data_IF_035943679810
#
_entry.id   IF_035943679810
#
_cell.length_a   1.000
_cell.length_b   1.000
_cell.length_c   1.000
_cell.angle_alpha   90.00
_cell.angle_beta   90.00
_cell.angle_gamma   90.00
#
_symmetry.space_group_name_H-M   'P 1'
#
loop_
_entity.id
_entity.type
_entity.pdbx_description
1 polymer ?
#
# COMPACT_ATOMS: atom_id res chain seq x y z
N UNK A 1 -30.00 -16.97 10.95
CA UNK A 1 -28.69 -15.62 11.28
C UNK A 1 -29.18 -14.73 9.97
N UNK A 2 -28.57 -13.78 9.86
CA UNK A 2 -28.55 -13.00 8.64
C UNK A 2 -27.44 -12.46 8.50
N UNK A 3 -27.11 -12.65 7.32
CA UNK A 3 -25.92 -11.74 6.56
C UNK A 3 -26.49 -10.50 4.99
N UNK A 4 -26.21 -9.58 5.89
CA UNK A 4 -26.56 -8.37 4.50
C UNK A 4 -25.68 -7.36 4.55
N UNK A 5 -25.31 -6.74 3.50
CA UNK A 5 -24.52 -5.97 3.49
C UNK A 5 -25.19 -4.57 2.28
N UNK A 6 -24.46 -3.20 2.05
CA UNK A 6 -24.66 -2.71 1.19
C UNK A 6 -23.72 -2.78 0.31
N UNK A 7 -24.59 -2.06 -0.99
CA UNK A 7 -24.06 -2.14 -2.16
C UNK A 7 -24.87 -1.11 -2.88
N UNK A 8 -24.68 -0.89 -3.88
CA UNK A 8 -25.23 0.37 -4.70
C UNK A 8 -26.56 -0.01 -5.34
N UNK A 9 -27.60 0.25 -5.08
CA UNK A 9 -29.00 -0.02 -5.24
C UNK A 9 -29.40 -0.92 -4.24
N UNK A 10 -28.83 -1.39 -3.38
CA UNK A 10 -29.03 -2.07 -2.27
C UNK A 10 -29.79 -1.60 -1.23
N UNK A 11 -31.31 -1.81 -0.89
CA UNK A 11 -32.03 -1.25 0.09
C UNK A 11 -31.91 -1.30 1.10
N UNK A 12 -30.91 -0.84 1.80
CA UNK A 12 -30.47 -1.01 3.30
C UNK A 12 -31.55 -0.70 4.08
N UNK A 13 -32.54 0.13 4.07
CA UNK A 13 -33.72 0.76 4.92
C UNK A 13 -34.48 -0.57 4.80
N UNK A 14 -34.78 -1.23 4.13
CA UNK A 14 -35.80 -3.01 3.94
C UNK A 14 -35.27 -3.53 4.47
N UNK A 15 -33.62 -3.97 4.67
CA UNK A 15 -33.19 -4.80 5.49
C UNK A 15 -32.92 -4.90 7.16
N UNK A 16 -32.82 -3.17 7.29
CA UNK A 16 -33.07 -2.79 8.62
C UNK A 16 -34.28 -2.92 9.19
N UNK A 17 -35.36 -2.58 8.71
CA UNK A 17 -36.98 -2.74 8.77
C UNK A 17 -37.28 -4.49 8.86
N UNK A 18 -36.49 -5.70 8.07
CA UNK A 18 -36.45 -6.66 8.04
C UNK A 18 -35.71 -7.38 9.79
N UNK A 19 -34.59 -6.87 10.05
CA UNK A 19 -33.95 -7.10 11.21
C UNK A 19 -34.98 -6.92 12.02
N UNK A 20 -35.28 -5.69 12.33
CA UNK A 20 -36.41 -5.28 13.29
C UNK A 20 -37.86 -6.27 13.64
N UNK A 21 -38.45 -6.55 12.53
CA UNK A 21 -39.60 -7.40 12.23
C UNK A 21 -39.19 -8.91 12.87
N UNK A 22 -37.78 -9.44 12.52
CA UNK A 22 -37.75 -10.69 12.97
C UNK A 22 -36.76 -11.16 13.77
N UNK A 23 -36.27 -10.02 14.20
CA UNK A 23 -35.14 -9.72 15.23
C UNK A 23 -33.85 -11.11 15.00
N UNK A 24 -33.57 -11.22 13.73
CA UNK A 24 -32.41 -12.69 14.01
C UNK A 24 -31.06 -12.36 14.03
N UNK A 25 -30.22 -13.59 14.31
CA UNK A 25 -28.72 -13.14 14.88
C UNK A 25 -28.29 -12.89 13.64
N UNK A 26 -27.63 -11.59 13.75
CA UNK A 26 -26.95 -10.68 12.66
C UNK A 26 -25.55 -10.82 12.91
N UNK A 27 -24.86 -11.46 11.36
CA UNK A 27 -23.96 -11.21 11.34
C UNK A 27 -22.73 -10.15 11.26
N UNK A 28 -22.89 -8.92 10.35
CA UNK A 28 -22.84 -7.59 10.62
C UNK A 28 -23.53 -6.81 10.56
N UNK A 29 -23.40 -5.65 11.87
CA UNK A 29 -24.77 -4.71 12.06
C UNK A 29 -25.26 -3.87 10.53
N UNK A 30 -26.39 -3.91 10.54
CA UNK A 30 -26.76 -3.14 9.52
C UNK A 30 -27.10 -1.54 9.84
N UNK A 31 -27.19 -0.82 11.16
CA UNK A 31 -26.97 0.37 11.60
C UNK A 31 -25.63 0.88 11.20
N UNK A 32 -24.62 0.19 11.41
CA UNK A 32 -23.37 0.50 11.82
C UNK A 32 -22.53 0.76 9.87
N UNK A 33 -23.58 0.46 8.70
CA UNK A 33 -23.56 0.12 7.41
C UNK A 33 -23.78 1.84 6.67
N UNK A 34 -24.97 2.44 7.79
CA UNK A 34 -24.46 4.17 7.73
C UNK A 34 -23.48 4.65 7.70
N UNK A 35 -23.14 4.16 8.88
CA UNK A 35 -22.09 5.16 8.89
C UNK A 35 -20.99 4.73 8.10
N UNK A 36 -20.12 3.32 7.82
CA UNK A 36 -19.22 3.34 7.08
C UNK A 36 -19.27 4.05 5.54
N UNK A 37 -20.66 5.03 5.01
CA UNK A 37 -21.18 5.04 4.22
C UNK A 37 -20.16 6.66 4.29
N UNK A 38 -19.88 7.58 5.40
CA UNK A 38 -19.28 8.53 5.78
C UNK A 38 -18.22 8.51 6.63
N UNK A 39 -17.27 8.95 5.38
CA UNK A 39 -16.03 8.92 6.49
C UNK A 39 -15.38 9.50 7.46
N UNK A 40 -16.39 10.65 7.75
CA UNK A 40 -15.92 11.83 8.62
C UNK A 40 -16.71 10.56 10.26
N UNK A 41 -17.76 9.73 10.03
CA UNK A 41 -17.71 8.76 10.93
C UNK A 41 -16.84 7.74 11.35
N UNK A 42 -16.69 7.46 10.28
CA UNK A 42 -15.38 6.32 10.31
C UNK A 42 -14.44 6.60 11.11
N UNK A 43 -13.86 7.90 10.52
CA UNK A 43 -12.57 8.72 11.35
C UNK A 43 -12.63 8.94 12.64
N UNK A 44 -14.15 9.24 13.27
CA UNK A 44 -14.56 9.19 14.36
C UNK A 44 -14.38 8.28 15.13
N UNK A 45 -14.58 7.01 14.62
CA UNK A 45 -14.43 5.88 15.58
C UNK A 45 -13.60 5.63 15.89
N UNK A 46 -12.60 5.35 14.72
CA UNK A 46 -11.14 4.98 14.60
C UNK A 46 -10.38 6.04 15.64
N UNK A 47 -11.00 6.89 16.01
CA UNK A 47 -10.27 7.98 16.98
C UNK A 47 -11.04 7.70 18.38
N UNK A 48 -12.54 7.45 18.43
CA UNK A 48 -12.43 6.99 19.92
C UNK A 48 -11.86 5.75 20.34
N UNK A 49 -11.44 4.80 19.35
CA UNK A 49 -11.62 3.59 19.81
C UNK A 49 -9.62 3.18 19.92
N UNK A 50 -8.86 4.98 19.59
CA UNK A 50 -7.49 4.79 19.22
C UNK A 50 -7.12 4.18 18.45
N UNK A 51 -7.78 3.86 17.46
CA UNK A 51 -6.86 2.87 16.22
C UNK A 51 -6.25 3.49 15.38
N UNK A 52 -5.02 3.54 14.92
CA UNK A 52 -4.44 4.45 14.45
C UNK A 52 -4.60 4.82 12.74
N UNK A 53 -4.46 5.85 12.89
CA UNK A 53 -5.27 6.64 11.84
C UNK A 53 -4.52 7.95 11.29
N UNK A 54 -4.42 8.16 9.79
CA UNK A 54 -3.17 9.76 9.79
C UNK A 54 -4.17 10.69 10.41
N UNK A 55 -3.75 11.95 10.31
CA UNK A 55 -3.81 12.98 11.16
C UNK A 55 -4.75 13.44 10.10
N UNK A 56 -5.67 14.29 10.40
CA UNK A 56 -6.84 14.36 9.51
C UNK A 56 -7.53 15.96 9.89
N UNK A 57 -8.27 16.40 8.81
CA UNK A 57 -9.09 17.72 9.55
C UNK A 57 -10.01 17.55 8.60
N UNK A 58 -11.56 18.05 8.94
CA UNK A 58 -12.94 18.06 7.89
C UNK A 58 -13.04 19.49 7.56
N UNK A 59 -13.67 19.36 6.27
CA UNK A 59 -13.25 20.78 5.68
C UNK A 59 -15.19 20.34 4.90
N UNK A 60 -16.50 20.96 5.85
CA UNK A 60 -17.60 20.91 5.41
C UNK A 60 -18.30 22.63 4.83
N UNK A 61 -18.40 21.72 3.38
CA UNK A 61 -18.72 22.84 2.62
C UNK A 61 -20.45 22.85 2.11
N UNK A 62 -21.15 21.96 2.39
CA UNK A 62 -22.06 21.31 1.72
C UNK A 62 -23.31 21.92 3.12
N UNK A 63 -23.02 22.62 4.48
CA UNK A 63 -23.85 22.96 5.56
C UNK A 63 -23.89 24.60 5.70
N UNK A 64 -23.50 25.37 5.16
CA UNK A 64 -22.79 26.96 5.41
C UNK A 64 -22.76 26.81 6.62
N UNK A 65 -21.38 25.77 6.35
CA UNK A 65 -20.90 25.82 7.95
C UNK A 65 -19.91 26.93 7.62
N UNK A 66 -19.46 27.66 8.91
CA UNK A 66 -18.23 28.52 9.03
C UNK A 66 -16.55 27.57 9.13
N UNK A 67 -16.68 26.99 8.74
CA UNK A 67 -15.29 26.06 8.59
C UNK A 67 -14.25 26.39 7.11
N UNK A 68 -15.29 26.59 6.17
CA UNK A 68 -14.74 27.64 4.84
C UNK A 68 -14.09 28.84 5.32
N UNK A 69 -14.73 29.63 6.15
CA UNK A 69 -14.38 30.80 6.54
C UNK A 69 -13.00 30.77 7.56
N UNK A 70 -12.45 29.25 7.22
CA UNK A 70 -11.03 29.34 8.06
C UNK A 70 -10.08 28.37 7.48
N UNK A 71 -10.45 28.22 6.33
CA UNK A 71 -9.60 27.40 5.15
C UNK A 71 -8.77 28.69 4.73
N UNK A 72 -7.42 27.94 4.60
CA UNK A 72 -6.66 28.86 3.28
C UNK A 72 -5.70 27.81 3.14
N UNK A 73 -5.44 28.58 1.53
CA UNK A 73 -4.76 27.63 0.76
C UNK A 73 -3.40 28.33 0.59
N UNK A 74 -2.38 27.70 0.81
CA UNK A 74 -1.06 28.10 -0.30
C UNK A 74 -0.68 27.56 -1.45
N UNK A 75 1.18 27.92 -1.98
CA UNK A 75 1.68 26.89 -3.00
C UNK A 75 1.46 25.79 -2.52
N UNK A 76 1.61 25.25 -1.19
CA UNK A 76 2.60 24.14 -0.38
C UNK A 76 2.08 23.77 0.68
N UNK A 77 0.80 24.45 1.14
CA UNK A 77 0.19 23.75 2.12
C UNK A 77 -1.11 24.27 2.22
N UNK A 78 -2.72 23.67 3.38
CA UNK A 78 -3.54 24.05 3.63
C UNK A 78 -3.62 24.60 4.76
N UNK A 79 -4.57 25.22 5.58
CA UNK A 79 -4.51 25.34 6.74
C UNK A 79 -6.18 25.55 7.18
N UNK A 80 -6.28 24.00 8.30
CA UNK A 80 -7.95 24.61 8.82
C UNK A 80 -8.02 24.96 9.99
N UNK A 81 -8.54 25.76 10.45
CA UNK A 81 -8.57 26.57 12.24
C UNK A 81 -7.79 25.91 12.64
N UNK A 82 -5.96 26.23 12.38
CA UNK A 82 -5.05 26.57 12.65
C UNK A 82 -4.05 25.08 12.38
N UNK A 83 -4.85 23.85 12.21
CA UNK A 83 -3.68 22.72 11.53
C UNK A 83 -3.68 22.86 10.22
N UNK A 84 -2.56 23.14 10.05
CA UNK A 84 -1.49 23.01 8.53
C UNK A 84 -1.07 21.89 8.27
N UNK A 85 -1.47 21.13 6.96
CA UNK A 85 -1.15 20.62 6.21
C UNK A 85 0.26 20.69 5.15
N UNK A 86 1.03 20.17 5.25
CA UNK A 86 2.09 20.16 4.33
C UNK A 86 2.17 19.48 2.79
N UNK A 87 2.25 19.78 2.10
CA UNK A 87 2.27 18.39 0.76
C UNK A 87 3.50 17.81 0.90
N UNK A 88 3.46 16.75 0.87
CA UNK A 88 2.01 15.79 0.24
C UNK A 88 1.25 15.61 1.70
N UNK A 89 -0.16 15.85 1.04
CA UNK A 89 -1.73 15.66 1.52
C UNK A 89 -2.51 14.98 0.33
N UNK A 90 -3.16 14.02 1.24
CA UNK A 90 -4.69 13.49 0.71
C UNK A 90 -5.57 14.26 1.30
N UNK A 91 -6.63 14.57 0.10
CA UNK A 91 -8.02 14.88 -0.18
C UNK A 91 -8.82 13.69 -0.52
N UNK A 92 -9.88 13.38 0.60
CA UNK A 92 -11.27 12.05 0.18
C UNK A 92 -12.53 12.93 0.34
N UNK A 93 -13.61 12.60 -0.97
CA UNK A 93 -14.67 12.92 -0.32
C UNK A 93 -15.22 12.65 0.92
N UNK A 94 -16.17 13.35 1.37
CA UNK A 94 -16.61 12.49 2.76
C UNK A 94 -17.87 11.18 2.62
N UNK A 95 -17.97 11.18 1.79
CA UNK A 95 -18.90 9.99 1.29
C UNK A 95 -17.63 9.03 0.69
N UNK A 96 -18.30 7.67 1.08
CA UNK A 96 -16.93 6.59 1.31
C UNK A 96 -17.63 5.99 -0.43
N UNK A 97 -18.59 6.07 -0.84
CA UNK A 97 -19.07 5.54 -1.88
C UNK A 97 -17.96 6.37 -3.08
N UNK A 98 -17.84 7.87 -3.20
CA UNK A 98 -17.06 8.23 -3.49
C UNK A 98 -15.47 8.02 -3.82
N UNK A 99 -14.89 7.71 -4.99
CA UNK A 99 -13.42 7.21 -4.84
C UNK A 99 -12.35 7.73 -5.38
N UNK A 100 -12.95 9.19 -5.95
CA UNK A 100 -12.01 10.16 -6.30
C UNK A 100 -10.96 10.78 -5.11
N UNK A 101 -10.43 10.03 -5.04
CA UNK A 101 -9.18 10.61 -4.02
C UNK A 101 -8.20 11.26 -4.75
N UNK A 102 -7.74 12.72 -4.22
CA UNK A 102 -6.65 13.27 -4.81
C UNK A 102 -5.59 13.45 -3.95
N UNK A 103 -4.47 13.50 -4.22
CA UNK A 103 -3.32 13.69 -3.62
C UNK A 103 -2.26 14.89 -4.44
N UNK A 104 -1.99 15.38 -3.46
CA UNK A 104 -1.37 16.80 -3.43
C UNK A 104 0.13 17.11 -3.79
N UNK A 105 1.22 17.18 -4.48
CA UNK A 105 2.72 17.16 -4.54
C UNK A 105 3.38 18.86 -4.19
N UNK A 106 4.25 18.51 -3.50
CA UNK A 106 4.77 19.88 -3.36
C UNK A 106 5.72 20.41 -4.40
N UNK A 107 5.73 21.83 -4.37
CA UNK A 107 6.49 22.53 -5.65
C UNK A 107 8.13 22.00 -5.86
N UNK A 108 8.60 21.85 -4.86
CA UNK A 108 9.64 21.07 -4.59
C UNK A 108 9.81 19.70 -5.01
N UNK A 109 8.74 18.88 -5.31
CA UNK A 109 8.45 17.73 -5.81
C UNK A 109 8.16 18.00 -7.44
N UNK A 110 7.78 18.86 -7.98
CA UNK A 110 7.09 19.52 -9.37
C UNK A 110 5.63 19.40 -9.10
N UNK A 111 5.34 19.67 -8.37
CA UNK A 111 3.77 19.89 -7.78
C UNK A 111 2.86 19.39 -8.98
N UNK A 112 1.49 19.84 -8.84
CA UNK A 112 0.29 19.21 -9.37
C UNK A 112 -0.46 18.39 -8.44
N UNK A 113 -0.98 17.29 -9.02
CA UNK A 113 -1.85 16.24 -8.02
C UNK A 113 -1.91 14.50 -8.37
N UNK A 114 -2.18 13.98 -8.13
CA UNK A 114 -2.77 12.54 -8.73
C UNK A 114 -3.93 12.22 -8.04
N UNK A 115 -5.08 11.96 -8.91
CA UNK A 115 -6.22 11.98 -9.06
C UNK A 115 -6.58 10.26 -9.20
N UNK A 116 -6.98 9.54 -8.32
CA UNK A 116 -7.22 8.46 -7.68
C UNK A 116 -9.04 8.23 -8.39
N UNK A 117 -9.22 6.91 -9.20
CA UNK A 117 -11.01 6.96 -9.11
C UNK A 117 -10.69 5.28 -9.16
N UNK A 118 -11.94 4.70 -8.93
CA UNK A 118 -12.49 3.37 -9.04
C UNK A 118 -12.28 2.65 -10.71
N UNK A 119 -11.09 2.41 -10.65
CA UNK A 119 -10.08 1.43 -11.26
C UNK A 119 -10.94 1.21 -12.66
N UNK A 120 -10.72 1.56 -14.03
CA UNK A 120 -11.14 2.50 -15.20
C UNK A 120 -9.86 1.06 -16.04
N UNK A 121 -10.12 -0.46 -16.49
CA UNK A 121 -8.89 -1.23 -17.43
C UNK A 121 -7.83 -1.41 -16.80
N UNK A 122 -6.74 -1.00 -17.28
CA UNK A 122 -5.17 -0.90 -16.75
C UNK A 122 -5.20 0.86 -15.79
N UNK A 123 -5.93 1.49 -15.35
CA UNK A 123 -5.44 2.45 -14.55
C UNK A 123 -6.52 2.59 -13.81
N UNK A 124 -5.80 2.76 -12.60
CA UNK A 124 -6.55 3.42 -10.74
C UNK A 124 -6.30 4.80 -10.57
N UNK A 125 -5.55 5.32 -11.45
CA UNK A 125 -5.58 7.02 -10.99
C UNK A 125 -4.59 7.38 -12.33
N UNK A 126 -4.43 8.98 -12.40
CA UNK A 126 -3.86 9.81 -13.35
C UNK A 126 -3.34 11.05 -12.96
N UNK A 127 -2.15 11.06 -13.18
CA UNK A 127 -1.67 12.94 -12.78
C UNK A 127 -2.53 14.00 -13.56
N UNK A 128 -1.98 14.84 -12.61
CA UNK A 128 -2.79 16.13 -13.11
C UNK A 128 -1.67 17.43 -12.79
N UNK A 129 -1.46 18.36 -13.86
CA UNK A 129 -0.67 19.21 -13.51
C UNK A 129 -1.33 20.41 -12.15
N UNK A 130 -2.57 20.16 -12.26
CA UNK A 130 -3.57 21.05 -10.61
C UNK A 130 -2.86 20.79 -9.75
N UNK A 131 -2.15 22.11 -9.04
CA UNK A 131 -1.81 22.16 -7.91
C UNK A 131 -2.86 22.42 -6.68
N UNK A 132 -3.78 22.79 -6.87
CA UNK A 132 -5.63 23.88 -6.18
C UNK A 132 -6.64 22.68 -6.05
N UNK A 133 -6.72 22.84 -4.27
CA UNK A 133 -7.87 21.67 -3.80
C UNK A 133 -9.16 22.00 -5.00
N UNK A 134 -10.17 21.05 -4.51
CA UNK A 134 -11.18 21.01 -5.03
C UNK A 134 -12.16 22.08 -3.79
N UNK A 135 -12.79 23.16 -4.97
CA UNK A 135 -13.56 24.32 -4.29
C UNK A 135 -15.24 24.00 -4.10
N UNK A 136 -15.63 22.93 -4.90
CA UNK A 136 -17.00 22.37 -4.26
C UNK A 136 -16.94 21.25 -3.52
N UNK A 137 -18.16 21.31 -2.76
CA UNK A 137 -18.03 19.76 -1.68
C UNK A 137 -17.48 19.68 -0.67
N UNK A 138 -17.47 18.83 0.26
CA UNK A 138 -17.06 18.33 1.38
C UNK A 138 -15.73 17.53 1.40
N UNK A 139 -14.68 17.45 2.10
CA UNK A 139 -13.70 16.69 2.05
C UNK A 139 -13.05 16.41 3.18
N UNK A 140 -12.35 15.26 3.51
CA UNK A 140 -11.45 15.02 4.58
C UNK A 140 -10.03 15.17 3.66
N UNK A 141 -8.82 16.03 4.73
CA UNK A 141 -7.52 16.07 4.72
C UNK A 141 -6.88 15.54 5.33
N UNK A 142 -5.83 14.79 4.90
CA UNK A 142 -4.85 14.14 5.82
C UNK A 142 -3.46 13.59 5.58
N UNK A 143 -2.63 13.39 6.16
CA UNK A 143 -1.36 13.66 6.12
C UNK A 143 -1.14 12.57 5.23
N UNK A 144 -0.48 12.70 4.33
CA UNK A 144 0.27 11.51 3.36
C UNK A 144 1.48 10.85 3.97
N UNK A 145 1.03 9.54 4.00
CA UNK A 145 2.01 8.41 4.80
C UNK A 145 2.86 7.69 3.75
N UNK A 146 4.04 8.28 4.00
CA UNK A 146 5.09 7.06 2.70
C UNK A 146 5.01 6.11 3.38
N UNK A 147 4.47 4.80 2.18
CA UNK A 147 4.62 3.97 2.35
C UNK A 147 5.81 3.01 1.35
N UNK A 148 5.87 1.76 1.79
CA UNK A 148 7.04 1.19 0.79
C UNK A 148 6.30 0.90 -1.18
N UNK A 149 5.15 1.82 -1.59
CA UNK A 149 4.18 1.75 -3.17
C UNK A 149 3.54 1.09 -2.89
N UNK A 150 3.16 0.22 -1.87
CA UNK A 150 1.89 -0.64 -1.64
C UNK A 150 1.02 -0.38 -0.63
N UNK A 151 -0.11 -0.63 -0.83
CA UNK A 151 -1.01 -0.51 0.17
C UNK A 151 -1.99 -2.01 0.75
N UNK A 152 -1.88 -2.67 2.04
CA UNK A 152 -2.10 -3.53 3.08
C UNK A 152 -3.78 -3.68 2.98
N UNK A 153 -4.46 -4.22 2.43
CA UNK A 153 -5.89 -5.17 2.51
C UNK A 153 -6.08 -6.04 3.39
N UNK A 154 -6.60 -5.52 4.32
CA UNK A 154 -7.01 -6.76 5.44
C UNK A 154 -8.62 -6.96 5.45
N UNK A 155 -8.79 -8.37 5.53
CA UNK A 155 -10.13 -9.06 5.26
C UNK A 155 -10.32 -9.91 6.67
N UNK A 156 -11.06 -8.88 7.94
CA UNK A 156 -11.29 -9.63 8.81
C UNK A 156 -12.82 -10.75 8.96
N UNK A 157 -12.52 -11.67 9.55
CA UNK A 157 -13.83 -12.41 9.35
C UNK A 157 -13.75 -13.15 11.19
N UNK A 158 -14.50 -12.01 12.05
CA UNK A 158 -14.27 -11.99 13.72
C UNK A 158 -13.21 -11.31 13.77
N UNK A 159 -13.43 -11.17 15.44
CA UNK A 159 -12.17 -10.60 16.04
C UNK A 159 -10.73 -11.02 16.42
N UNK A 160 -10.38 -12.41 15.50
CA UNK A 160 -9.71 -13.33 15.93
C UNK A 160 -8.78 -13.73 14.57
N UNK A 161 -9.64 -13.75 13.59
CA UNK A 161 -9.07 -13.97 12.29
C UNK A 161 -9.31 -12.70 11.43
N UNK A 162 -7.75 -12.88 10.73
CA UNK A 162 -7.65 -11.76 9.16
C UNK A 162 -6.96 -12.39 8.42
N UNK A 163 -6.68 -12.19 7.57
CA UNK A 163 -6.54 -12.19 6.19
C UNK A 163 -6.01 -11.08 5.70
N UNK A 164 -4.49 -10.69 5.09
CA UNK A 164 -3.76 -9.50 4.03
C UNK A 164 -2.91 -9.90 3.19
N UNK A 165 -3.54 -9.36 1.92
CA UNK A 165 -2.51 -9.08 0.97
C UNK A 165 -2.40 -7.38 0.62
N UNK A 166 -0.91 -7.30 -0.07
CA UNK A 166 -0.75 -6.31 -0.39
C UNK A 166 -1.01 -5.59 -1.76
N UNK A 167 -1.10 -4.75 -2.25
CA UNK A 167 -0.86 -4.23 -3.97
C UNK A 167 -0.39 -3.18 -3.95
N UNK A 168 0.06 -2.58 -5.30
CA UNK A 168 0.51 -1.71 -5.38
C UNK A 168 0.04 -0.34 -5.37
N UNK A 169 0.00 1.02 -5.03
CA UNK A 169 -0.88 1.93 -4.09
C UNK A 169 -0.95 2.69 -5.89
N UNK A 170 -2.36 3.13 -5.70
CA UNK A 170 -2.97 3.61 -7.05
C UNK A 170 -1.69 5.17 -6.77
N UNK A 171 -1.65 5.69 -5.69
CA UNK A 171 -0.91 6.84 -5.20
C UNK A 171 0.44 6.98 -6.16
N UNK A 172 0.90 6.00 -6.75
CA UNK A 172 2.40 5.83 -7.57
C UNK A 172 2.15 6.52 -9.14
N UNK A 173 1.77 5.27 -9.94
CA UNK A 173 1.80 5.81 -11.45
C UNK A 173 0.45 5.66 -11.73
N UNK A 174 -0.69 5.38 -11.19
CA UNK A 174 -1.92 4.67 -11.60
C UNK A 174 -2.07 3.68 -12.87
N UNK A 175 -0.86 2.46 -12.41
CA UNK A 175 -0.79 1.19 -13.61
C UNK A 175 -1.03 0.62 -12.76
N UNK A 176 -1.97 -0.02 -12.92
CA UNK A 176 -2.44 -1.57 -12.26
C UNK A 176 -1.88 -2.75 -12.92
N UNK A 177 -0.61 -3.10 -11.85
CA UNK A 177 -0.21 -4.59 -12.36
C UNK A 177 -1.07 -5.61 -12.55
N UNK A 178 -0.99 -6.42 -13.53
CA UNK A 178 -1.73 -7.79 -13.71
C UNK A 178 -0.52 -9.00 -13.98
N UNK A 179 -1.15 -10.17 -13.61
CA UNK A 179 -0.18 -11.14 -14.08
C UNK A 179 -0.67 -12.07 -15.69
N UNK A 180 -0.22 -12.87 -15.99
CA UNK A 180 -0.57 -13.77 -17.00
C UNK A 180 -1.89 -14.09 -17.32
N UNK A 181 -2.57 -14.58 -16.36
CA UNK A 181 -3.94 -14.08 -16.81
C UNK A 181 -4.81 -13.05 -16.69
N UNK A 182 -4.03 -12.11 -16.05
CA UNK A 182 -4.80 -10.60 -16.56
C UNK A 182 -5.44 -10.17 -14.92
N UNK A 183 -5.24 -11.33 -14.16
CA UNK A 183 -5.75 -10.92 -12.67
C UNK A 183 -4.77 -9.89 -11.59
N UNK A 184 -5.12 -8.85 -11.15
CA UNK A 184 -4.07 -8.06 -10.36
C UNK A 184 -3.31 -8.82 -9.19
N UNK A 185 -2.44 -7.97 -9.53
CA UNK A 185 -0.97 -9.10 -8.92
C UNK A 185 -1.58 -8.40 -7.26
N UNK A 186 -0.76 -9.68 -6.53
CA UNK A 186 -1.29 -9.40 -5.30
C UNK A 186 -0.01 -9.91 -4.43
N UNK A 187 1.05 -9.47 -3.36
CA UNK A 187 1.50 -9.78 -2.35
C UNK A 187 0.80 -10.54 -1.02
N UNK A 188 1.45 -11.51 -0.81
CA UNK A 188 0.85 -12.19 0.55
C UNK A 188 1.45 -11.21 1.80
N UNK A 189 0.66 -10.85 2.62
CA UNK A 189 0.84 -10.27 3.56
C UNK A 189 0.60 -11.12 5.37
N UNK A 190 1.84 -10.89 6.01
CA UNK A 190 1.80 -11.57 7.40
C UNK A 190 1.46 -10.31 7.98
N UNK A 191 0.49 -10.55 9.13
CA UNK A 191 0.07 -8.85 9.70
C UNK A 191 1.15 -9.40 10.93
N UNK A 192 1.58 -8.51 11.55
CA UNK A 192 1.89 -8.44 12.98
C UNK A 192 1.23 -8.57 14.26
N UNK A 193 1.69 -9.03 15.38
CA UNK A 193 1.13 -9.07 16.79
C UNK A 193 -0.48 -7.54 16.45
N UNK A 194 0.49 -6.28 16.52
CA UNK A 194 -0.17 -5.24 16.69
C UNK A 194 -1.28 -5.52 15.87
N UNK A 195 -1.01 -5.72 14.40
CA UNK A 195 -1.86 -5.14 13.60
C UNK A 195 -2.90 -6.23 13.32
N UNK A 196 -2.67 -7.37 14.21
CA UNK A 196 -4.20 -8.49 14.02
C UNK A 196 -4.89 -7.92 15.55
N UNK A 197 -4.28 -6.62 16.44
CA UNK A 197 -5.01 -6.36 17.43
C UNK A 197 -5.76 -5.26 16.69
N UNK A 198 -5.15 -4.35 15.73
CA UNK A 198 -6.28 -3.23 14.96
C UNK A 198 -7.31 -4.39 14.31
N UNK A 199 -6.84 -5.35 13.65
CA UNK A 199 -8.15 -5.97 12.78
C UNK A 199 -8.93 -6.20 13.99
N UNK A 200 -8.96 -6.70 14.92
CA UNK A 200 -9.59 -7.18 16.31
C UNK A 200 -10.62 -5.96 16.63
N UNK A 201 -10.04 -4.70 16.66
CA UNK A 201 -10.44 -3.58 17.33
C UNK A 201 -11.61 -3.16 15.87
N UNK A 202 -11.03 -2.98 14.27
CA UNK A 202 -11.72 -2.48 13.91
C UNK A 202 -13.30 -3.82 13.49
N UNK A 203 -12.86 -5.09 13.94
CA UNK A 203 -14.01 -5.77 13.87
C UNK A 203 -14.95 -5.39 14.36
N UNK A 204 -14.47 -5.37 15.73
CA UNK A 204 -15.78 -4.91 16.99
C UNK A 204 -16.09 -3.64 16.43
N UNK A 205 -15.53 -2.79 17.01
CA UNK A 205 -15.99 -1.14 17.02
C UNK A 205 -16.98 -0.85 15.33
N UNK A 206 -16.69 -1.63 14.49
CA UNK A 206 -17.67 -1.20 13.51
C UNK A 206 -18.81 -2.52 13.23
N UNK A 207 -19.11 -3.49 14.51
CA UNK A 207 -19.42 -4.02 14.61
C UNK A 207 -19.75 -5.56 13.20
N UNK A 208 -18.74 -5.41 12.34
CA UNK A 208 -18.96 -6.20 11.13
C UNK A 208 -17.99 -6.95 11.35
N UNK A 209 -18.76 -8.25 11.53
CA UNK A 209 -17.79 -9.73 11.68
C UNK A 209 -16.96 -9.65 10.32
N UNK A 210 -17.43 -9.63 9.21
CA UNK A 210 -16.82 -9.65 7.74
C UNK A 210 -16.68 -8.37 7.71
N UNK A 211 -15.15 -8.19 7.81
CA UNK A 211 -14.41 -6.54 7.24
C UNK A 211 -13.63 -6.58 6.45
N UNK A 212 -13.77 -5.42 5.70
CA UNK A 212 -12.44 -5.14 4.59
C UNK A 212 -11.90 -3.73 5.53
N UNK A 213 -10.80 -3.68 5.64
CA UNK A 213 -10.41 -2.31 5.60
C UNK A 213 -8.74 -2.34 4.86
N UNK A 214 -8.13 -0.90 4.87
CA UNK A 214 -6.93 -0.78 4.36
C UNK A 214 -6.39 -0.08 5.33
N UNK A 215 -4.70 -0.71 5.76
CA UNK A 215 -3.57 -0.80 6.04
C UNK A 215 -2.54 0.25 5.40
N UNK A 216 -1.96 1.38 5.52
CA UNK A 216 -0.53 2.10 5.37
C UNK A 216 0.27 2.24 6.42
N UNK A 217 1.30 1.13 6.06
CA UNK A 217 2.78 0.63 6.71
C UNK A 217 3.61 1.49 6.62
N UNK A 218 3.92 2.83 7.35
CA UNK A 218 4.33 4.29 7.62
C UNK A 218 5.24 4.21 8.58
N UNK A 219 6.71 4.57 8.64
CA UNK A 219 7.25 5.15 9.69
C UNK A 219 7.56 4.09 10.98
N UNK A 220 7.72 2.92 10.70
CA UNK A 220 7.17 1.30 11.13
C UNK A 220 6.33 1.35 12.39
N UNK A 221 5.13 1.92 12.17
CA UNK A 221 3.76 1.79 12.02
C UNK A 221 2.87 1.59 11.13
N UNK A 222 1.37 1.25 11.65
CA UNK A 222 0.68 0.67 11.13
C UNK A 222 -0.91 1.91 10.79
N UNK A 223 -1.65 2.11 10.31
CA UNK A 223 -2.50 3.42 9.73
C UNK A 223 -3.28 2.58 9.24
N UNK A 224 -4.51 2.85 9.94
CA UNK A 224 -6.17 2.21 8.78
C UNK A 224 -6.21 3.43 8.30
N UNK A 225 -6.46 3.70 6.78
CA UNK A 225 -7.38 4.71 6.49
C UNK A 225 -8.63 4.55 5.42
N UNK A 226 -8.61 3.70 5.52
CA UNK A 226 -10.36 3.14 5.03
C UNK A 226 -10.33 2.04 5.77
N UNK A 227 -12.37 2.11 5.68
CA UNK A 227 -13.03 0.54 6.30
C UNK A 227 -13.95 0.24 5.46
N UNK A 228 -14.20 -0.57 4.90
CA UNK A 228 -15.17 -1.06 3.68
C UNK A 228 -16.51 -1.93 4.22
N UNK A 229 -16.41 -1.80 5.51
CA UNK A 229 -16.97 -3.18 5.69
C UNK A 229 -17.22 -3.98 5.17
N UNK A 230 -18.38 -5.13 4.49
CA UNK A 230 -18.20 -6.21 4.25
C UNK A 230 -17.38 -6.53 2.95
N UNK A 231 -16.18 -7.55 2.98
CA UNK A 231 -15.63 -7.78 1.92
C UNK A 231 -14.54 -8.90 1.99
N UNK A 232 -14.65 -9.55 1.28
CA UNK A 232 -14.55 -11.61 0.97
C UNK A 232 -12.94 -10.74 -0.22
N UNK A 233 -11.81 -11.35 0.31
CA UNK A 233 -10.85 -11.96 -0.38
C UNK A 233 -11.16 -12.68 -1.68
N UNK A 234 -10.59 -12.81 -2.64
CA UNK A 234 -11.12 -12.94 -3.79
C UNK A 234 -9.62 -14.51 -4.15
N UNK A 235 -10.16 -15.37 -5.14
CA UNK A 235 -9.07 -16.44 -5.75
C UNK A 235 -8.25 -16.93 -4.55
N UNK A 236 -8.72 -17.13 -3.09
CA UNK A 236 -7.97 -18.05 -1.82
C UNK A 236 -8.71 -19.28 -1.64
N UNK A 237 -9.05 -20.73 -2.05
CA UNK A 237 -9.46 -21.68 -1.71
C UNK A 237 -9.15 -21.34 0.25
N UNK A 238 -7.76 -21.70 0.57
CA UNK A 238 -7.82 -21.39 2.21
C UNK A 238 -8.82 -20.47 2.76
N UNK A 239 -9.31 -19.22 1.98
CA UNK A 239 -9.82 -17.92 2.62
C UNK A 239 -11.15 -18.73 2.67
N UNK A 240 -11.79 -18.96 1.84
CA UNK A 240 -13.79 -19.65 1.88
C UNK A 240 -13.62 -20.84 2.71
N UNK A 241 -12.73 -21.88 2.97
CA UNK A 241 -12.91 -23.35 4.02
C UNK A 241 -13.06 -22.20 5.00
N UNK A 242 -11.48 -21.51 5.48
CA UNK A 242 -11.43 -20.90 6.99
C UNK A 242 -12.90 -19.76 7.19
N UNK A 243 -13.05 -19.04 6.33
CA UNK A 243 -14.47 -18.52 6.67
C UNK A 243 -15.36 -18.89 6.94
N UNK A 244 -15.93 -20.16 5.74
CA UNK A 244 -16.62 -20.83 6.17
C UNK A 244 -17.11 -21.21 7.38
N UNK A 245 -16.22 -22.05 7.63
CA UNK A 245 -15.98 -22.36 8.78
C UNK A 245 -16.30 -21.66 10.62
N UNK A 246 -15.26 -20.52 10.28
CA UNK A 246 -15.98 -18.94 11.37
C UNK A 246 -16.48 -18.81 11.23
N UNK A 247 -17.36 -18.35 10.64
CA UNK A 247 -18.98 -18.03 10.09
C UNK A 247 -19.91 -19.26 10.44
N UNK A 248 -19.88 -20.11 9.59
CA UNK A 248 -20.64 -21.72 9.94
C UNK A 248 -20.80 -21.93 11.91
N UNK A 249 -19.43 -21.83 12.95
CA UNK A 249 -18.84 -21.93 13.86
C UNK A 249 -20.11 -20.95 14.69
N UNK A 250 -19.92 -19.70 14.41
CA UNK A 250 -20.52 -18.45 14.89
C UNK A 250 -21.77 -18.24 15.28
N UNK A 251 -22.36 -19.07 13.73
CA UNK A 251 -23.74 -19.66 13.48
C UNK A 251 -24.35 -20.74 14.39
N UNK A 252 -23.98 -21.81 14.24
CA UNK A 252 -24.17 -22.92 15.82
C UNK A 252 -23.90 -22.61 17.01
N UNK A 253 -23.12 -21.69 17.18
CA UNK A 253 -22.75 -21.34 18.77
C UNK A 253 -23.83 -20.41 19.21
N UNK A 254 -24.19 -19.80 18.13
CA UNK A 254 -25.42 -18.60 18.52
C UNK A 254 -27.14 -19.33 18.83
N UNK A 255 -27.28 -20.13 17.89
CA UNK A 255 -28.33 -20.68 17.39
C UNK A 255 -28.61 -22.62 17.88
N UNK A 256 -27.95 -22.94 17.80
CA UNK A 256 -27.84 -24.77 18.43
C UNK A 256 -28.50 -24.65 19.84
N UNK A 257 -28.22 -24.00 20.90
CA UNK A 257 -29.12 -24.18 21.87
C UNK A 257 -30.51 -23.83 22.03
N UNK A 258 -30.88 -22.57 21.49
CA UNK A 258 -32.14 -22.57 20.63
C UNK A 258 -33.00 -23.35 20.24
N UNK A 259 -31.96 -24.25 18.73
CA UNK A 259 -32.41 -25.13 18.08
C UNK A 259 -32.29 -26.21 18.54
N UNK A 260 -32.35 -26.73 19.84
CA UNK A 260 -31.66 -27.83 20.84
C UNK A 260 -30.81 -28.74 19.70
N UNK A 261 -29.84 -28.31 18.92
CA UNK A 261 -28.89 -28.99 17.70
C UNK A 261 -28.01 -29.51 18.81
N UNK A 262 -27.78 -30.42 19.01
CA UNK A 262 -26.46 -31.25 19.58
C UNK A 262 -24.84 -30.68 19.07
N UNK A 263 -24.12 -29.84 19.76
CA UNK A 263 -23.02 -29.00 19.17
C UNK A 263 -22.41 -28.78 20.42
N UNK A 264 -21.06 -29.47 20.25
CA UNK A 264 -20.30 -29.70 21.11
C UNK A 264 -20.01 -28.81 20.44
N UNK A 265 -19.06 -27.69 21.51
CA UNK A 265 -18.25 -26.51 21.21
C UNK A 265 -16.75 -27.35 21.43
N UNK A 266 -16.38 -27.40 19.94
CA UNK A 266 -14.60 -27.66 19.76
C UNK A 266 -14.13 -27.17 20.64
N UNK A 267 -13.52 -27.43 21.71
CA UNK A 267 -12.82 -26.12 22.54
C UNK A 267 -12.56 -25.08 21.75
N UNK A 268 -12.63 -23.56 22.72
CA UNK A 268 -12.12 -22.64 22.26
C UNK A 268 -10.78 -22.58 21.66
N UNK A 269 -10.88 -21.84 20.44
CA UNK A 269 -9.65 -21.66 19.61
C UNK A 269 -8.04 -21.52 20.29
N UNK A 270 -8.10 -21.40 21.41
CA UNK A 270 -7.13 -21.65 22.58
C UNK A 270 -6.44 -22.80 22.60
N UNK A 271 -7.44 -23.82 22.16
CA UNK A 271 -6.56 -25.24 22.05
C UNK A 271 -5.86 -25.21 20.65
N UNK A 272 -4.31 -25.83 21.02
CA UNK A 272 -3.66 -26.03 19.95
C UNK A 272 -4.29 -27.54 19.01
N UNK A 273 -4.37 -27.16 17.79
CA UNK A 273 -4.49 -28.38 16.64
C UNK A 273 -4.56 -29.67 16.74
N UNK A 274 -4.98 -30.61 17.43
CA UNK A 274 -5.05 -32.05 17.66
C UNK A 274 -5.06 -32.31 16.06
N UNK A 275 -4.04 -33.01 15.92
CA UNK A 275 -3.49 -33.72 14.44
C UNK A 275 -4.01 -35.23 14.70
N UNK A 276 -5.40 -36.00 14.33
CA UNK A 276 -5.29 -37.30 14.10
C UNK A 276 -4.36 -37.90 13.50
N UNK A 277 -4.07 -38.92 13.63
CA UNK A 277 -2.84 -39.65 13.18
C UNK A 277 -3.64 -41.49 12.44
N UNK A 278 -3.06 -41.46 11.34
CA UNK A 278 -3.46 -43.34 11.42
C UNK A 278 -3.18 -44.46 12.12
N UNK A 279 -2.32 -44.28 13.29
CA UNK A 279 -2.58 -44.76 14.47
C UNK A 279 -3.08 -44.83 15.60
N UNK A 280 -4.18 -43.90 15.47
CA UNK A 280 -5.15 -43.55 16.74
C UNK A 280 -4.55 -42.74 17.99
N UNK A 281 -3.26 -42.26 17.81
CA UNK A 281 -2.26 -41.41 18.90
C UNK A 281 -2.99 -39.93 18.51
N UNK A 282 -3.59 -39.15 19.41
CA UNK A 282 -3.47 -38.33 19.55
C UNK A 282 -1.89 -37.24 20.06
N UNK A 283 -1.50 -36.20 18.90
CA UNK A 283 -0.54 -35.54 19.24
C UNK A 283 -1.15 -34.13 19.21
N UNK A 284 -0.03 -33.85 20.19
CA UNK A 284 -0.19 -31.83 20.70
C UNK A 284 0.93 -31.28 19.74
N UNK A 285 0.73 -30.16 18.91
CA UNK A 285 1.43 -29.37 18.18
C UNK A 285 2.23 -28.39 19.25
N UNK A 286 3.34 -29.02 19.73
CA UNK A 286 4.07 -28.29 20.68
C UNK A 286 4.97 -26.88 20.37
N UNK A 287 5.19 -27.01 18.84
CA UNK A 287 5.55 -25.84 17.97
C UNK A 287 5.52 -25.79 16.82
N UNK A 288 5.33 -24.78 16.19
CA UNK A 288 5.58 -25.01 14.49
C UNK A 288 6.99 -24.24 14.25
N UNK A 289 7.65 -25.01 13.69
CA UNK A 289 9.17 -24.40 13.06
C UNK A 289 9.18 -24.51 11.70
N UNK A 290 9.40 -23.01 11.65
CA UNK A 290 9.50 -22.31 9.98
C UNK A 290 10.65 -21.79 9.58
N UNK A 291 11.11 -23.03 8.76
CA UNK A 291 12.36 -22.29 8.54
C UNK A 291 12.31 -21.72 7.23
N UNK A 292 12.49 -20.40 7.39
CA UNK A 292 12.31 -19.52 6.17
C UNK A 292 13.93 -19.57 5.54
N UNK A 293 14.30 -20.40 4.40
CA UNK A 293 15.66 -19.67 3.58
C UNK A 293 15.01 -18.12 2.71
N UNK A 294 16.10 -17.22 2.90
CA UNK A 294 15.21 -16.33 2.06
C UNK A 294 15.43 -16.42 0.62
N UNK A 295 13.91 -17.00 0.02
CA UNK A 295 13.78 -16.93 -1.35
C UNK A 295 13.91 -15.95 -2.13
N UNK A 296 13.58 -16.22 -3.31
CA UNK A 296 14.46 -15.82 -4.75
C UNK A 296 14.25 -14.25 -4.63
N UNK A 297 15.39 -13.52 -4.41
CA UNK A 297 15.38 -11.78 -4.49
C UNK A 297 14.60 -11.10 -5.92
N UNK A 298 13.42 -10.41 -5.95
CA UNK A 298 13.47 -10.40 -7.67
C UNK A 298 14.60 -9.93 -8.14
N UNK A 299 14.93 -10.32 -9.39
CA UNK A 299 16.16 -10.08 -10.05
C UNK A 299 16.75 -8.82 -9.76
N UNK A 300 17.50 -8.41 -9.76
CA UNK A 300 17.98 -6.89 -9.49
C UNK A 300 18.20 -7.09 -11.04
N UNK A 301 17.61 -5.71 -11.44
CA UNK A 301 17.88 -5.13 -13.24
C UNK A 301 19.12 -4.76 -12.86
N UNK A 302 20.17 -5.31 -13.28
CA UNK A 302 21.56 -4.79 -13.12
C UNK A 302 22.60 -4.85 -14.15
N UNK A 303 22.63 -3.40 -14.48
CA UNK A 303 23.04 -3.19 -15.53
C UNK A 303 24.79 -3.21 -15.40
N UNK A 304 25.69 -3.84 -16.07
CA UNK A 304 26.90 -3.19 -16.10
C UNK A 304 27.45 -2.39 -17.47
N UNK A 305 28.78 -1.64 -17.09
CA UNK A 305 29.59 -0.90 -17.94
C UNK A 305 30.59 -0.67 -17.19
N UNK A 306 31.70 -0.32 -17.87
CA UNK A 306 33.15 -0.02 -17.51
C UNK A 306 33.32 1.51 -18.21
N UNK A 307 33.88 2.33 -17.02
CA UNK A 307 33.82 3.69 -17.44
C UNK A 307 35.38 4.33 -16.81
N UNK A 308 35.83 4.62 -18.14
CA UNK A 308 37.29 5.17 -18.14
C UNK A 308 37.51 6.75 -18.18
N UNK A 309 36.78 7.98 -18.19
CA UNK A 309 36.58 9.22 -18.15
C UNK A 309 37.10 9.57 -16.68
N UNK A 310 37.91 10.53 -16.58
CA UNK A 310 38.65 11.31 -15.34
C UNK A 310 37.58 11.80 -13.96
N UNK A 311 36.09 12.29 -14.74
CA UNK A 311 35.47 12.61 -14.41
C UNK A 311 34.33 11.60 -13.14
N UNK A 312 34.94 10.16 -13.39
CA UNK A 312 34.37 8.88 -12.66
C UNK A 312 35.59 9.22 -12.01
N UNK A 313 36.62 8.93 -11.86
CA UNK A 313 37.67 8.62 -10.88
C UNK A 313 37.47 10.15 -10.16
N UNK A 314 37.03 11.01 -10.23
CA UNK A 314 36.85 12.44 -9.31
C UNK A 314 35.95 11.81 -8.29
N UNK A 315 34.97 10.98 -8.53
CA UNK A 315 33.54 10.76 -7.74
C UNK A 315 34.26 9.97 -6.68
N UNK A 316 35.77 8.77 -7.28
CA UNK A 316 36.35 8.03 -6.52
C UNK A 316 37.11 8.80 -4.97
N UNK A 317 38.05 9.87 -5.24
CA UNK A 317 38.57 10.86 -4.63
C UNK A 317 37.42 11.33 -3.96
N UNK A 318 36.78 12.00 -4.17
CA UNK A 318 35.67 12.92 -2.94
C UNK A 318 35.07 11.46 -2.24
N UNK A 319 34.75 11.05 -2.37
CA UNK A 319 34.21 9.58 -1.42
C UNK A 319 34.73 8.83 -1.08
N UNK A 320 36.11 8.84 -1.38
CA UNK A 320 37.18 8.01 -0.28
C UNK A 320 36.83 6.59 -0.88
N UNK A 321 36.40 6.32 -2.21
CA UNK A 321 36.36 4.77 -3.16
C UNK A 321 37.98 4.34 -2.78
N UNK A 322 38.95 4.80 -3.51
CA UNK A 322 40.40 4.24 -3.32
C UNK A 322 40.52 3.66 -2.19
N UNK A 323 40.14 3.81 -0.64
CA UNK A 323 40.65 3.01 0.18
C UNK A 323 39.94 2.22 0.80
N UNK A 324 38.75 1.40 -0.37
CA UNK A 324 37.86 0.76 -0.03
C UNK A 324 37.80 -0.09 -1.45
N UNK A 325 38.74 -0.08 -2.50
CA UNK A 325 38.60 -0.40 -3.82
C UNK A 325 37.33 -0.41 -4.64
N UNK A 326 36.49 0.10 -3.76
CA UNK A 326 34.93 0.20 -4.54
C UNK A 326 34.05 1.54 -3.92
N UNK A 327 33.06 2.33 -4.86
CA UNK A 327 32.32 3.10 -4.71
C UNK A 327 30.94 2.72 -4.38
N UNK A 328 29.78 2.86 -2.92
CA UNK A 328 28.48 2.71 -3.31
C UNK A 328 27.77 4.12 -2.97
N UNK A 329 27.14 4.55 -3.82
CA UNK A 329 26.30 5.64 -4.09
C UNK A 329 24.95 5.05 -3.97
N UNK A 330 23.97 6.29 -3.19
CA UNK A 330 22.93 5.84 -2.70
C UNK A 330 22.07 7.02 -2.64
N UNK A 331 22.63 8.09 -1.93
CA UNK A 331 21.97 9.43 -1.55
C UNK A 331 21.38 9.65 -3.23
N UNK A 332 20.40 10.72 -3.22
CA UNK A 332 20.00 11.50 -3.88
C UNK A 332 20.51 12.37 -4.83
N UNK A 333 21.97 13.31 -3.83
CA UNK A 333 22.45 14.57 -4.00
C UNK A 333 23.86 13.21 -4.94
N UNK A 334 24.55 12.04 -4.74
CA UNK A 334 25.24 11.24 -5.05
C UNK A 334 25.01 11.03 -6.35
N UNK A 335 24.00 10.21 -6.35
CA UNK A 335 22.59 9.81 -7.97
C UNK A 335 22.94 10.89 -9.29
N UNK A 336 22.43 12.46 -8.26
CA UNK A 336 22.60 13.89 -9.43
C UNK A 336 24.22 13.95 -9.75
N UNK A 337 25.33 14.02 -9.55
CA UNK A 337 26.27 13.74 -9.27
C UNK A 337 27.10 12.64 -10.87
N UNK A 338 26.26 12.02 -10.82
CA UNK A 338 26.73 10.49 -11.45
C UNK A 338 25.66 11.03 -13.02
N UNK A 339 24.63 11.47 -12.44
CA UNK A 339 23.80 11.55 -14.04
C UNK A 339 24.36 13.22 -14.56
N UNK A 340 24.81 14.02 -13.89
CA UNK A 340 25.68 15.24 -14.42
C UNK A 340 26.45 14.92 -15.60
N UNK A 341 27.46 13.64 -14.72
CA UNK A 341 28.66 13.20 -15.71
C UNK A 341 27.81 12.73 -16.71
N UNK A 342 26.70 11.91 -16.39
CA UNK A 342 26.26 11.02 -18.13
C UNK A 342 26.12 12.09 -18.58
N UNK A 343 24.88 13.46 -18.74
CA UNK A 343 24.56 13.95 -19.12
C UNK A 343 26.01 15.47 -20.06
N UNK A 344 26.64 15.59 -19.28
CA UNK A 344 28.09 16.17 -19.65
C UNK A 344 28.73 15.27 -20.73
N UNK A 345 28.79 14.19 -20.67
CA UNK A 345 29.59 12.91 -21.59
C UNK A 345 28.53 12.93 -22.80
N UNK A 346 27.14 11.98 -22.96
CA UNK A 346 26.45 12.49 -23.92
C UNK A 346 25.92 13.54 -24.85
N UNK A 347 26.46 15.01 -24.09
CA UNK A 347 26.96 16.53 -25.23
C UNK A 347 28.15 16.42 -25.30
N UNK A 348 28.81 16.02 -25.17
CA UNK A 348 30.81 16.22 -25.54
C UNK A 348 30.46 15.09 -26.92
N UNK A 349 30.00 14.16 -27.61
CA UNK A 349 30.09 13.12 -27.75
C UNK A 349 29.05 14.00 -29.07
N UNK A 350 28.42 14.58 -28.79
CA UNK A 350 27.51 15.54 -30.35
C UNK A 350 28.46 16.37 -31.18
N UNK A 351 29.56 16.94 -30.05
CA UNK A 351 30.51 17.62 -30.46
C UNK A 351 32.00 17.29 -31.44
N UNK A 352 32.37 15.75 -30.68
CA UNK A 352 33.34 15.50 -30.91
C UNK A 352 33.38 13.95 -31.44
N UNK A 353 33.42 13.75 -32.81
CA UNK A 353 33.00 12.25 -34.03
C UNK A 353 34.18 11.79 -34.13
N UNK A 354 35.09 11.68 -33.21
CA UNK A 354 36.00 10.57 -32.51
C UNK A 354 36.48 10.47 -31.44
N UNK A 355 36.08 9.49 -30.50
CA UNK A 355 36.25 8.94 -29.34
C UNK A 355 35.70 7.69 -28.96
N UNK A 356 36.24 6.77 -28.64
CA UNK A 356 36.27 5.39 -27.59
C UNK A 356 34.60 5.34 -27.12
N UNK A 357 33.77 6.71 -26.83
CA UNK A 357 32.95 6.55 -26.05
C UNK A 357 31.36 6.47 -26.72
N UNK A 358 31.79 6.31 -28.42
CA UNK A 358 30.72 6.02 -29.33
C UNK A 358 29.99 4.14 -28.99
N UNK A 359 30.74 3.52 -29.00
CA UNK A 359 30.17 2.06 -28.52
C UNK A 359 29.44 1.81 -26.95
N UNK A 360 29.81 2.69 -26.26
CA UNK A 360 28.99 3.52 -24.72
C UNK A 360 28.22 3.75 -24.85
N UNK A 361 27.67 4.58 -26.09
CA UNK A 361 26.75 5.54 -25.95
C UNK A 361 25.05 5.02 -25.86
N UNK A 362 24.65 3.80 -26.02
CA UNK A 362 23.51 3.03 -26.17
C UNK A 362 23.39 3.24 -24.06
N UNK A 363 24.49 2.50 -23.76
CA UNK A 363 24.86 2.47 -22.17
C UNK A 363 24.54 3.36 -21.35
N UNK A 364 25.01 4.44 -21.73
CA UNK A 364 24.87 5.95 -21.16
C UNK A 364 23.59 6.55 -21.25
N UNK A 365 23.21 6.08 -22.70
CA UNK A 365 21.71 6.45 -22.68
C UNK A 365 20.76 6.18 -22.00
N UNK A 366 21.09 4.72 -21.42
CA UNK A 366 20.26 3.45 -20.96
C UNK A 366 20.54 4.56 -19.24
N UNK A 367 21.45 4.07 -18.75
CA UNK A 367 22.01 5.11 -17.56
C UNK A 367 21.38 6.29 -16.77
N UNK A 368 21.16 7.34 -18.21
CA UNK A 368 20.58 8.80 -17.98
C UNK A 368 19.02 8.15 -17.56
N UNK A 369 18.45 7.71 -18.65
CA UNK A 369 16.92 7.12 -18.70
C UNK A 369 17.00 6.46 -16.94
N UNK A 370 17.53 5.71 -16.64
CA UNK A 370 17.11 4.73 -15.50
C UNK A 370 17.21 6.01 -14.37
N UNK A 371 18.00 6.70 -14.40
CA UNK A 371 18.39 7.75 -13.06
C UNK A 371 17.33 8.99 -13.45
N UNK A 372 16.91 9.40 -14.29
CA UNK A 372 16.13 10.27 -14.69
C UNK A 372 14.33 9.49 -14.28
N UNK A 373 14.38 8.47 -14.73
CA UNK A 373 13.02 8.12 -14.91
C UNK A 373 12.27 8.15 -13.20
N UNK A 374 10.87 8.56 -13.36
CA UNK A 374 10.18 9.03 -12.24
C UNK A 374 10.77 10.54 -11.97
N UNK A 375 11.40 11.18 -12.21
CA UNK A 375 11.61 12.58 -12.59
C UNK A 375 12.71 12.99 -11.18
N UNK A 376 12.29 12.57 -10.07
CA UNK A 376 13.63 12.32 -8.62
C UNK A 376 13.49 11.86 -7.82
N UNK A 377 14.87 11.44 -7.47
CA UNK A 377 15.75 10.54 -6.92
C UNK A 377 15.03 10.37 -5.54
N UNK A 378 13.55 9.63 -5.61
CA UNK A 378 12.78 9.50 -4.06
C UNK A 378 12.76 8.01 -4.07
N UNK A 379 13.44 7.50 -2.95
CA UNK A 379 13.68 6.30 -2.32
C UNK A 379 14.85 5.56 -2.45
N UNK A 380 15.11 4.07 -1.94
CA UNK A 380 16.36 3.46 -1.92
C UNK A 380 16.43 2.54 -3.02
N UNK A 381 15.54 2.84 -4.19
CA UNK A 381 15.24 2.10 -5.38
C UNK A 381 16.22 2.15 -6.09
N UNK A 382 16.85 3.11 -6.24
CA UNK A 382 18.49 2.91 -7.32
C UNK A 382 19.89 2.94 -6.63
N UNK A 383 20.71 2.55 -6.87
CA UNK A 383 22.17 2.41 -6.26
C UNK A 383 23.33 2.21 -7.20
N UNK A 384 24.24 2.91 -7.71
CA UNK A 384 25.30 3.06 -8.48
C UNK A 384 26.53 2.44 -7.82
N UNK A 385 27.05 1.34 -7.64
CA UNK A 385 27.99 0.40 -7.41
C UNK A 385 29.40 0.91 -8.77
N UNK A 386 30.63 1.39 -8.30
CA UNK A 386 31.67 1.68 -8.99
C UNK A 386 32.78 0.94 -8.23
N UNK A 387 33.38 0.28 -8.96
CA UNK A 387 34.86 -0.91 -8.05
C UNK A 387 35.80 -0.24 -9.42
N UNK A 388 36.77 -0.24 -8.63
CA UNK A 388 38.16 0.64 -8.84
C UNK A 388 38.96 -0.95 -9.76
N UNK A 389 39.62 -0.66 -10.86
CA UNK A 389 40.42 -1.60 -11.60
C UNK A 389 41.62 -0.92 -12.33
N UNK A 390 42.95 -0.62 -11.24
CA UNK A 390 43.97 -0.09 -11.47
C UNK A 390 44.73 -0.48 -13.23
N UNK A 391 44.45 -1.85 -12.94
CA UNK A 391 44.69 -2.73 -14.15
C UNK A 391 43.81 -2.81 -15.18
N UNK A 392 42.78 -2.90 -15.31
CA UNK A 392 41.82 -2.66 -15.85
C UNK A 392 41.21 -4.33 -15.54
N UNK A 393 39.89 -4.66 -16.46
CA UNK A 393 39.85 -5.68 -16.23
C UNK A 393 40.45 -7.15 -16.66
N UNK A 394 40.59 -8.08 -15.99
CA UNK A 394 41.22 -9.52 -16.64
C UNK A 394 40.08 -10.23 -17.83
N UNK A 395 40.89 -10.14 -18.90
CA UNK A 395 40.15 -10.86 -20.06
C UNK A 395 39.37 -12.20 -18.99
N UNK A 396 38.17 -12.44 -19.04
CA UNK A 396 37.50 -13.97 -18.87
C UNK A 396 36.18 -14.10 -19.82
N UNK A 397 36.71 -15.01 -20.62
CA UNK A 397 35.74 -15.51 -22.11
C UNK A 397 34.53 -14.94 -22.03
N UNK A 398 34.03 -14.86 -22.92
CA UNK A 398 33.09 -15.29 -23.84
C UNK A 398 31.14 -15.19 -23.03
N UNK A 399 30.42 -14.08 -23.28
CA UNK A 399 29.02 -14.40 -23.41
C UNK A 399 28.43 -12.92 -23.49
N UNK A 400 29.19 -11.75 -24.05
CA UNK A 400 28.43 -10.49 -24.34
C UNK A 400 28.66 -10.43 -25.46
N UNK A 401 29.04 -10.99 -26.43
CA UNK A 401 29.07 -10.77 -28.29
C UNK A 401 28.10 -12.38 -28.63
N UNK A 402 26.63 -12.07 -29.19
CA UNK A 402 26.15 -12.82 -29.50
C UNK A 402 24.79 -11.72 -29.91
N UNK A 403 24.24 -11.31 -31.03
CA UNK A 403 22.96 -10.76 -31.19
C UNK A 403 22.65 -9.14 -31.14
#
# INVERSE_FOLDING_TARGET
ALIAFFSNGFPLEKAVQYEKLRNPFMINDLQMQYVLQDRREVYKILKKECIAHPRYAVLNRDANDETDLQFTETEDCIEMSGDVFQKPFVEKPVDAEDHNVYIYFPVAAGGGSQRLFRKIGARSSVYSPINKVRKTGSYIYEEFMPTDGTDVKVYAVGPDYAHAEARKSPALDGKVERDKDGKEVRYPVILSAMEKCIAREVSLAFKQTVCGFDLLRANGKSYVCDVNGFSFVKNSSKYYDDCAKILGTMVMRNLAPQLHIPWVLGSAPEDVPVVPTTSGSMMELRCVIAVIRHGDRTPKQKMKMEVKHSKFFELFQKYQGYKKGHLKLKKPKQLQEVLDIVRFLLNENKVKKNSVIEEKKAKLEQLKLVLEMYGRFSGINRKVQFKYQPQGRPKRSSSEEGG
#
